data_IF_204989585547
#
_entry.id   IF_204989585547
#
_cell.length_a   1.000
_cell.length_b   1.000
_cell.length_c   1.000
_cell.angle_alpha   90.00
_cell.angle_beta   90.00
_cell.angle_gamma   90.00
#
_symmetry.space_group_name_H-M   'P 1'
#
loop_
_entity.id
_entity.type
_entity.pdbx_description
1 polymer ?
#
# COMPACT_ATOMS: atom_id res chain seq x y z
N UNK A 1 15.54 16.93 2.65
CA UNK A 1 15.73 16.73 3.83
C UNK A 1 14.36 15.43 4.55
N UNK A 2 15.01 14.48 5.05
CA UNK A 2 14.80 13.50 5.54
C UNK A 2 14.03 14.00 6.36
N UNK A 3 12.65 13.56 7.26
CA UNK A 3 12.17 13.71 8.55
C UNK A 3 13.12 12.79 9.53
N UNK A 4 13.97 13.20 10.79
CA UNK A 4 14.25 12.49 11.49
C UNK A 4 13.53 10.56 11.50
N UNK A 5 13.73 9.92 11.75
CA UNK A 5 13.90 8.45 12.38
C UNK A 5 13.27 9.10 13.73
N UNK A 6 11.51 8.32 13.59
CA UNK A 6 11.43 8.51 15.25
C UNK A 6 11.58 8.18 16.16
N UNK A 7 12.70 8.78 17.42
CA UNK A 7 13.89 8.10 18.13
C UNK A 7 12.97 6.72 18.84
N UNK A 8 14.17 5.38 18.51
CA UNK A 8 13.42 4.26 19.43
C UNK A 8 12.22 4.34 20.53
N UNK A 9 11.64 3.38 20.63
CA UNK A 9 10.41 3.63 21.50
C UNK A 9 10.84 3.99 23.27
N UNK A 10 10.43 4.91 23.63
CA UNK A 10 11.40 4.36 25.02
C UNK A 10 10.03 4.01 25.71
N UNK A 11 10.02 2.48 26.24
CA UNK A 11 9.51 1.55 26.90
C UNK A 11 8.97 2.30 28.19
N UNK A 12 9.16 3.25 28.61
CA UNK A 12 8.94 4.04 29.96
C UNK A 12 7.96 5.31 29.90
N UNK A 13 7.54 5.35 29.09
CA UNK A 13 6.64 6.98 29.01
C UNK A 13 5.03 6.07 29.36
N UNK A 14 4.74 6.33 30.26
CA UNK A 14 3.30 6.32 30.98
C UNK A 14 1.91 6.91 30.47
N UNK A 15 2.39 7.65 29.46
CA UNK A 15 1.22 7.86 28.40
C UNK A 15 0.95 7.13 27.65
N UNK A 16 2.05 6.13 26.81
CA UNK A 16 2.36 5.07 25.56
C UNK A 16 1.71 3.86 26.83
N UNK A 17 1.69 3.83 27.73
CA UNK A 17 1.33 2.51 28.70
C UNK A 17 -0.10 2.57 28.82
N UNK A 18 -0.19 3.66 29.27
CA UNK A 18 -1.95 4.04 29.47
C UNK A 18 -2.72 3.74 27.86
N UNK A 19 -2.45 4.60 26.86
CA UNK A 19 -2.85 4.54 25.46
C UNK A 19 -3.00 2.90 25.18
N UNK A 20 -1.84 1.98 25.14
CA UNK A 20 -1.94 0.85 24.61
C UNK A 20 -3.22 -0.12 25.76
N UNK A 21 -2.84 0.35 27.13
CA UNK A 21 -3.99 -0.48 27.91
C UNK A 21 -5.13 -0.11 27.42
N UNK A 22 -5.74 1.30 26.91
CA UNK A 22 -7.16 1.58 26.96
C UNK A 22 -7.00 1.04 24.95
N UNK A 23 -6.46 0.45 24.39
CA UNK A 23 -6.28 0.02 23.03
C UNK A 23 -6.16 -1.63 23.30
N UNK A 24 -5.95 -2.38 24.25
CA UNK A 24 -6.06 -3.75 24.77
C UNK A 24 -7.13 -4.05 25.29
N UNK A 25 -7.87 -2.99 25.92
CA UNK A 25 -9.18 -3.20 26.62
C UNK A 25 -10.44 -2.75 25.97
N UNK A 26 -10.78 -1.02 26.12
CA UNK A 26 -11.83 -0.77 25.35
C UNK A 26 -11.62 -0.99 23.99
N UNK A 27 -10.58 -0.95 23.01
CA UNK A 27 -10.64 -0.55 21.79
C UNK A 27 -9.91 -2.39 20.90
N UNK A 28 -10.34 -3.34 21.93
CA UNK A 28 -10.49 -4.55 21.57
C UNK A 28 -12.05 -5.20 21.34
N UNK A 29 -12.81 -3.84 22.18
CA UNK A 29 -14.40 -3.96 21.69
C UNK A 29 -14.48 -3.83 19.82
N UNK A 30 -13.65 -2.82 19.27
CA UNK A 30 -13.73 -2.51 17.48
C UNK A 30 -12.82 -3.85 16.84
N UNK A 31 -13.69 -3.99 15.91
CA UNK A 31 -13.28 -4.65 14.74
C UNK A 31 -11.92 -4.86 14.19
N UNK A 32 -11.89 -3.63 13.36
CA UNK A 32 -10.81 -2.71 12.80
C UNK A 32 -9.23 -2.72 13.90
N UNK A 33 -9.49 -2.39 15.28
CA UNK A 33 -8.19 -2.71 15.79
C UNK A 33 -8.24 -4.40 16.79
N UNK A 34 -9.18 -5.17 16.63
CA UNK A 34 -9.40 -6.80 16.41
C UNK A 34 -7.82 -7.00 15.54
N UNK A 35 -8.29 -6.94 14.33
CA UNK A 35 -7.74 -7.25 12.82
C UNK A 35 -6.15 -7.07 12.84
N UNK A 36 -5.88 -5.66 13.19
CA UNK A 36 -4.64 -5.21 13.57
C UNK A 36 -4.09 -5.88 14.81
N UNK A 37 -3.96 -5.98 15.93
CA UNK A 37 -3.73 -7.25 16.53
C UNK A 37 -3.74 -8.39 16.28
N UNK A 38 -4.20 -8.90 15.13
CA UNK A 38 -4.31 -9.92 14.90
C UNK A 38 -3.30 -10.39 13.86
N UNK A 39 -3.43 -9.62 13.10
CA UNK A 39 -2.36 -9.36 11.66
C UNK A 39 -1.51 -8.78 11.56
N UNK A 40 -1.07 -7.50 12.16
CA UNK A 40 -0.24 -6.24 12.28
C UNK A 40 -1.01 -5.30 11.41
N UNK A 41 -0.93 -3.63 11.70
CA UNK A 41 -1.62 -2.88 11.78
C UNK A 41 -1.06 -2.14 10.25
N UNK A 42 0.28 -3.06 10.17
CA UNK A 42 0.56 -2.83 8.51
C UNK A 42 0.57 -3.79 7.31
N UNK A 43 -0.63 -5.03 8.27
CA UNK A 43 -0.99 -5.86 7.16
C UNK A 43 -1.66 -5.50 5.93
N UNK A 44 -1.57 -6.46 4.59
CA UNK A 44 -2.50 -6.18 3.44
C UNK A 44 -3.87 -5.97 3.78
N UNK A 45 -3.97 -7.23 5.36
CA UNK A 45 -5.36 -8.03 5.76
C UNK A 45 -6.06 -6.26 6.44
N UNK A 46 -5.53 -5.86 7.34
CA UNK A 46 -5.71 -4.04 7.83
C UNK A 46 -5.92 -3.63 6.66
N UNK A 47 -5.08 -3.29 5.70
CA UNK A 47 -5.77 -2.32 4.50
C UNK A 47 -7.09 -2.56 4.40
N UNK A 48 -7.11 -3.88 4.07
CA UNK A 48 -8.36 -4.53 3.13
C UNK A 48 -9.40 -3.77 4.16
N UNK A 49 -9.59 -4.42 5.23
CA UNK A 49 -10.48 -3.51 6.41
C UNK A 49 -10.25 -1.97 5.92
N UNK A 50 -9.08 -1.05 5.95
CA UNK A 50 -9.79 0.36 5.74
C UNK A 50 -10.33 0.56 4.69
N UNK A 51 -10.00 0.12 3.83
CA UNK A 51 -10.62 0.38 2.60
C UNK A 51 -11.73 -0.18 2.17
N UNK A 52 -12.66 -1.20 2.75
CA UNK A 52 -13.91 -1.43 3.05
C UNK A 52 -14.90 -0.28 4.14
N UNK A 53 -13.92 0.20 4.95
CA UNK A 53 -14.58 1.14 5.71
C UNK A 53 -16.00 1.30 5.91
N UNK A 54 -16.43 -0.05 6.55
CA UNK A 54 -17.34 -0.23 6.83
C UNK A 54 -17.20 -0.57 8.89
N UNK A 55 -17.80 0.33 9.73
CA UNK A 55 -17.65 0.13 11.26
C UNK A 55 -18.00 -1.12 11.72
N UNK A 56 -17.34 -1.78 12.67
CA UNK A 56 -17.88 -2.87 12.96
C UNK A 56 -16.88 -3.15 14.73
N UNK A 57 -18.16 -4.15 15.02
CA UNK A 57 -17.77 -4.06 16.75
C UNK A 57 -18.63 -4.65 17.52
N UNK A 58 -18.24 -5.29 19.12
CA UNK A 58 -19.39 -5.44 20.23
C UNK A 58 -19.79 -4.20 20.34
N UNK A 59 -21.82 -5.09 20.68
CA UNK A 59 -21.98 -4.29 22.03
C UNK A 59 -22.44 -2.64 21.57
N UNK A 60 -22.71 -2.26 20.19
CA UNK A 60 -22.78 -1.32 19.83
C UNK A 60 -21.39 0.13 19.99
N UNK A 61 -20.88 -0.19 20.85
CA UNK A 61 -19.70 0.59 21.44
C UNK A 61 -18.73 0.46 20.74
N UNK A 62 -18.38 -0.66 20.30
CA UNK A 62 -17.73 -1.66 19.60
C UNK A 62 -17.31 -0.99 18.39
N UNK A 63 -18.90 -0.86 17.66
CA UNK A 63 -18.66 -0.23 15.95
C UNK A 63 -18.73 1.50 16.41
N UNK A 64 -18.97 2.23 17.36
CA UNK A 64 -18.53 3.67 17.89
C UNK A 64 -17.27 3.97 17.40
N UNK A 65 -16.26 2.72 18.47
CA UNK A 65 -15.16 2.77 18.58
C UNK A 65 -13.98 2.41 17.21
N UNK A 66 -14.85 1.56 16.30
CA UNK A 66 -14.49 1.18 14.79
C UNK A 66 -14.42 2.38 14.09
N UNK A 67 -15.62 3.09 14.42
CA UNK A 67 -15.89 4.32 13.48
C UNK A 67 -14.51 5.28 13.61
N UNK A 68 -14.54 6.23 15.07
CA UNK A 68 -13.54 6.70 15.17
C UNK A 68 -12.13 6.14 14.80
N UNK A 69 -11.82 5.09 15.03
CA UNK A 69 -10.41 4.50 14.70
C UNK A 69 -10.23 4.79 12.65
N UNK A 70 -11.50 4.14 12.42
CA UNK A 70 -11.39 4.19 10.84
C UNK A 70 -11.18 5.61 10.18
N UNK A 71 -12.00 6.35 10.52
CA UNK A 71 -11.55 8.05 10.99
C UNK A 71 -10.51 8.37 11.11
N UNK A 72 -9.62 7.94 11.69
CA UNK A 72 -8.22 8.45 11.91
C UNK A 72 -7.52 9.26 10.76
N UNK A 73 -6.47 10.04 10.82
CA UNK A 73 -6.00 10.69 9.39
C UNK A 73 -5.19 9.93 8.48
N UNK A 74 -4.52 9.11 9.05
CA UNK A 74 -3.45 7.73 8.59
C UNK A 74 -4.62 6.98 7.41
N UNK A 75 -5.94 6.15 8.29
CA UNK A 75 -6.70 5.62 7.48
C UNK A 75 -7.16 6.25 6.70
N UNK A 76 -7.54 7.87 6.95
CA UNK A 76 -8.32 8.78 5.70
C UNK A 76 -7.63 8.24 4.70
N UNK A 77 -6.19 9.14 5.01
CA UNK A 77 -5.20 9.02 3.92
C UNK A 77 -4.45 7.64 2.92
N UNK A 78 -4.72 6.87 3.71
CA UNK A 78 -4.98 5.42 3.38
C UNK A 78 -5.88 5.09 1.92
N UNK A 79 -7.31 5.53 2.50
CA UNK A 79 -8.21 5.43 1.60
C UNK A 79 -7.98 6.64 0.13
N UNK A 80 -7.82 7.93 0.71
CA UNK A 80 -7.44 8.77 -0.29
C UNK A 80 -6.28 8.27 -1.26
N UNK A 81 -5.36 7.64 -0.53
CA UNK A 81 -3.92 7.20 -1.76
C UNK A 81 -4.78 6.14 -2.75
N UNK A 82 -5.73 5.40 -2.34
CA UNK A 82 -6.43 4.05 -3.01
C UNK A 82 -7.03 4.61 -4.38
N UNK A 83 -8.04 5.46 -3.97
CA UNK A 83 -8.60 6.56 -4.89
C UNK A 83 -7.87 6.74 -5.97
N UNK A 84 -6.27 7.58 -5.70
CA UNK A 84 -5.48 8.52 -6.10
C UNK A 84 -4.89 7.17 -7.80
N UNK A 85 -4.49 6.49 -6.49
CA UNK A 85 -4.03 5.08 -7.49
C UNK A 85 -4.69 4.58 -8.42
N UNK A 86 -6.24 4.65 -8.54
CA UNK A 86 -7.03 4.00 -9.09
C UNK A 86 -7.45 4.84 -10.93
N UNK A 87 -7.51 6.03 -9.89
CA UNK A 87 -7.17 7.15 -10.87
C UNK A 87 -6.21 7.17 -12.17
N UNK A 88 -5.21 6.78 -11.47
CA UNK A 88 -3.80 6.79 -12.22
C UNK A 88 -4.03 5.75 -13.02
N UNK A 89 -4.11 4.35 -12.69
CA UNK A 89 -3.96 2.70 -13.08
C UNK A 89 -5.07 3.38 -14.45
N UNK A 90 -6.02 3.77 -14.11
CA UNK A 90 -7.53 4.08 -15.12
C UNK A 90 -7.03 5.16 -16.42
N UNK A 91 -6.17 5.97 -15.82
CA UNK A 91 -5.48 7.00 -16.94
C UNK A 91 -4.10 6.27 -17.90
N UNK A 92 -3.21 5.59 -16.68
CA UNK A 92 -2.67 4.11 -17.87
C UNK A 92 -3.07 3.60 -18.70
N UNK A 93 -4.71 2.91 -18.39
CA UNK A 93 -5.30 1.74 -19.37
C UNK A 93 -6.12 2.34 -20.55
N UNK A 94 -6.30 4.18 -20.14
CA UNK A 94 -6.73 4.91 -21.37
C UNK A 94 -5.69 5.21 -21.86
N UNK A 95 -4.53 5.62 -22.15
CA UNK A 95 -3.64 5.69 -22.93
C UNK A 95 -2.88 4.59 -23.59
N UNK A 96 -3.49 3.26 -23.35
CA UNK A 96 -3.50 2.15 -24.05
C UNK A 96 -3.92 1.63 -25.13
N UNK A 97 -4.29 1.51 -25.70
CA UNK A 97 -5.50 0.97 -26.47
C UNK A 97 -5.23 0.20 -26.95
N UNK A 98 -6.07 -0.71 -27.47
CA UNK A 98 -5.56 -1.99 -29.00
C UNK A 98 -5.85 -3.03 -27.70
N UNK A 99 -4.81 -3.30 -26.75
CA UNK A 99 -4.93 -4.52 -26.22
C UNK A 99 -4.74 -4.24 -24.75
N UNK A 100 -4.82 -5.78 -23.72
CA UNK A 100 -5.04 -6.11 -22.63
C UNK A 100 -3.52 -5.25 -21.71
N UNK A 101 -3.78 -4.34 -20.68
CA UNK A 101 -2.84 -3.56 -19.95
C UNK A 101 -2.42 -4.67 -19.25
N UNK A 102 -1.52 -4.92 -18.75
CA UNK A 102 -0.68 -6.18 -17.79
C UNK A 102 -0.71 -5.10 -16.69
N UNK A 103 -0.88 -5.12 -15.77
CA UNK A 103 -0.21 -4.79 -14.43
C UNK A 103 -0.18 -5.90 -13.51
N UNK A 104 1.27 -5.60 -12.93
CA UNK A 104 2.11 -6.31 -11.52
C UNK A 104 1.97 -5.31 -10.58
N UNK A 105 1.31 -5.60 -9.47
CA UNK A 105 1.67 -4.99 -7.81
C UNK A 105 2.54 -5.95 -7.16
N UNK A 106 3.75 -5.72 -6.90
CA UNK A 106 4.65 -5.84 -6.48
C UNK A 106 4.67 -6.30 -4.36
N UNK A 107 3.81 -5.73 -3.99
CA UNK A 107 3.33 -6.05 -2.51
C UNK A 107 1.75 -5.34 -2.20
N UNK A 108 1.07 -6.19 -3.04
CA UNK A 108 -0.10 -6.27 -3.40
C UNK A 108 -1.39 -6.63 -2.37
N UNK A 109 -0.85 -7.20 -1.04
CA UNK A 109 -1.88 -8.05 -0.21
C UNK A 109 -3.43 -8.44 -1.13
N UNK A 110 -4.31 -8.35 -0.28
CA UNK A 110 -5.69 -8.97 -1.20
C UNK A 110 -5.83 -8.23 -1.93
N UNK A 111 -5.39 -6.99 -2.67
CA UNK A 111 -4.98 -5.93 -4.10
C UNK A 111 -6.37 -5.41 -4.27
N UNK A 112 -7.38 -5.03 -3.53
CA UNK A 112 -8.61 -4.89 -3.45
C UNK A 112 -8.79 -3.68 -4.32
N UNK A 113 -7.97 -2.94 -4.19
CA UNK A 113 -8.14 -1.04 -4.85
C UNK A 113 -7.93 -2.14 -6.75
N UNK A 114 -7.04 -2.43 -7.19
CA UNK A 114 -6.85 -3.17 -8.43
C UNK A 114 -7.89 -4.44 -8.68
N UNK A 115 -8.38 -4.88 -7.96
CA UNK A 115 -9.54 -5.55 -8.10
C UNK A 115 -11.03 -4.64 -8.76
N UNK A 116 -10.81 -3.33 -8.03
CA UNK A 116 -12.07 -2.34 -8.82
C UNK A 116 -11.88 -1.99 -9.96
N UNK A 117 -10.24 -2.03 -10.10
CA UNK A 117 -10.22 -1.28 -11.63
C UNK A 117 -10.09 -2.37 -12.97
N UNK A 118 -9.77 -3.71 -12.94
CA UNK A 118 -10.23 -4.52 -13.57
C UNK A 118 -11.76 -4.96 -13.61
N UNK A 119 -12.40 -5.00 -12.47
CA UNK A 119 -13.81 -5.08 -12.60
C UNK A 119 -14.60 -4.01 -13.73
N UNK A 120 -13.81 -2.81 -13.66
CA UNK A 120 -14.21 -1.31 -14.32
C UNK A 120 -14.06 -1.92 -16.12
N UNK A 121 -12.81 -2.78 -16.11
CA UNK A 121 -12.23 -2.38 -17.64
C UNK A 121 -12.80 -3.38 -18.35
N UNK A 122 -12.56 -5.10 -17.24
CA UNK A 122 -12.88 -6.34 -18.07
C UNK A 122 -11.69 -7.34 -18.39
N UNK A 123 -12.06 -8.41 -18.83
CA UNK A 123 -10.82 -8.74 -18.98
C UNK A 123 -9.69 -8.83 -20.78
N UNK A 124 -10.69 -7.97 -21.53
CA UNK A 124 -9.96 -8.15 -22.69
C UNK A 124 -9.28 -6.39 -22.62
N UNK A 125 -9.24 -5.24 -21.31
CA UNK A 125 -8.63 -4.47 -21.22
C UNK A 125 -7.51 -3.87 -19.94
N UNK A 126 -7.58 -4.92 -18.71
CA UNK A 126 -6.81 -5.09 -18.08
C UNK A 126 -6.49 -6.53 -17.06
N UNK A 127 -5.19 -7.03 -17.26
CA UNK A 127 -5.06 -8.29 -16.49
C UNK A 127 -4.24 -7.40 -15.57
N UNK A 128 -4.32 -7.94 -14.32
CA UNK A 128 -3.72 -8.06 -13.19
C UNK A 128 -2.90 -9.06 -12.21
N UNK A 129 -1.73 -8.73 -11.94
CA UNK A 129 -1.29 -9.84 -11.12
C UNK A 129 -0.59 -9.13 -9.72
N UNK A 130 -1.10 -9.92 -8.69
CA UNK A 130 -1.07 -9.31 -7.84
C UNK A 130 0.23 -10.35 -6.82
N UNK A 131 1.09 -9.87 -6.51
CA UNK A 131 2.27 -10.50 -5.78
C UNK A 131 2.45 -9.50 -4.67
N UNK A 132 2.71 -10.95 -3.70
CA UNK A 132 2.86 -10.61 -2.46
C UNK A 132 3.42 -11.78 -1.65
N UNK A 133 4.77 -11.68 -0.28
CA UNK A 133 5.23 -12.70 0.47
C UNK A 133 4.13 -13.11 1.21
N UNK A 134 3.05 -12.63 1.99
CA UNK A 134 1.63 -12.78 2.58
C UNK A 134 0.63 -13.44 2.16
N UNK A 135 0.55 -15.44 2.27
CA UNK A 135 0.09 -15.89 1.16
C UNK A 135 -1.17 -16.00 1.81
N UNK A 136 -1.51 -14.97 3.38
CA UNK A 136 -2.56 -14.91 3.91
C UNK A 136 -3.51 -13.86 2.86
N UNK A 137 -2.91 -12.73 2.57
CA UNK A 137 -3.46 -12.01 2.15
C UNK A 137 -3.77 -12.20 0.60
N UNK A 138 -2.79 -12.77 -0.01
CA UNK A 138 -3.23 -13.30 -1.45
C UNK A 138 -4.60 -14.52 -1.66
N UNK A 139 -4.35 -15.66 -0.66
CA UNK A 139 -5.85 -16.53 -0.62
C UNK A 139 -7.04 -15.43 -0.16
N UNK A 140 -7.25 -14.35 0.58
CA UNK A 140 -7.94 -13.59 0.77
C UNK A 140 -8.33 -12.63 -0.37
N UNK A 141 -7.47 -12.44 -1.11
CA UNK A 141 -7.64 -11.71 -2.85
C UNK A 141 -8.44 -12.19 -3.54
N UNK A 142 -7.41 -13.54 -3.80
CA UNK A 142 -8.14 -14.65 -5.04
C UNK A 142 -9.84 -15.12 -4.26
N UNK A 143 -10.13 -15.48 -3.01
CA UNK A 143 -11.52 -15.63 -2.59
C UNK A 143 -12.52 -14.26 -2.76
N UNK A 144 -12.06 -13.12 -2.88
CA UNK A 144 -12.60 -11.75 -3.22
C UNK A 144 -12.73 -11.31 -4.58
N UNK A 145 -11.72 -11.79 -5.19
CA UNK A 145 -12.10 -11.51 -6.89
C UNK A 145 -12.87 -12.77 -7.31
N UNK A 146 -12.62 -14.20 -7.28
CA UNK A 146 -13.80 -15.81 -7.40
C UNK A 146 -15.31 -14.61 -6.88
N UNK A 147 -15.39 -13.94 -5.59
CA UNK A 147 -17.16 -13.81 -5.18
C UNK A 147 -17.21 -12.74 -6.23
N UNK A 148 -16.38 -12.31 -6.91
CA UNK A 148 -16.92 -10.70 -7.36
C UNK A 148 -16.93 -11.10 -8.94
N UNK A 149 -16.75 -12.48 -9.14
CA UNK A 149 -16.45 -13.15 -10.93
C UNK A 149 -15.40 -12.85 -11.79
N UNK A 150 -13.92 -11.99 -11.00
CA UNK A 150 -13.05 -11.49 -12.16
C UNK A 150 -12.36 -12.40 -12.46
N UNK A 151 -12.48 -12.76 -13.79
CA UNK A 151 -11.37 -13.69 -14.13
C UNK A 151 -9.91 -13.18 -14.71
N UNK A 152 -9.85 -11.83 -14.60
CA UNK A 152 -8.86 -11.15 -15.08
C UNK A 152 -7.69 -10.66 -13.76
N UNK A 153 -7.63 -11.11 -12.73
CA UNK A 153 -7.03 -11.16 -11.49
C UNK A 153 -6.07 -11.93 -11.07
N UNK A 154 -4.73 -12.22 -11.15
CA UNK A 154 -4.48 -13.38 -10.50
C UNK A 154 -3.45 -12.98 -9.61
N UNK A 155 -2.93 -14.23 -8.45
CA UNK A 155 -2.50 -14.25 -7.71
C UNK A 155 -1.08 -15.06 -7.83
N UNK A 156 0.04 -14.01 -7.01
CA UNK A 156 1.45 -15.64 -6.86
C UNK A 156 2.46 -14.99 -5.73
N UNK A 157 3.00 -15.92 -5.17
CA UNK A 157 3.80 -15.83 -4.50
C UNK A 157 4.97 -14.71 -5.46
N UNK A 158 6.25 -13.71 -4.53
CA UNK A 158 7.13 -13.15 -5.16
C UNK A 158 7.39 -12.02 -4.17
N UNK A 159 8.80 -11.96 -4.13
CA UNK A 159 9.57 -11.62 -3.48
C UNK A 159 9.20 -9.49 -3.92
N UNK A 160 9.11 -8.81 -3.52
CA UNK A 160 9.04 -7.35 -4.25
C UNK A 160 10.88 -7.11 -3.96
N UNK A 161 11.27 -7.37 -3.47
CA UNK A 161 12.77 -6.96 -3.85
C UNK A 161 13.91 -7.58 -4.42
N UNK A 162 13.39 -8.72 -4.80
CA UNK A 162 13.86 -9.94 -5.68
C UNK A 162 12.65 -9.89 -6.75
N UNK A 163 12.06 -9.40 -7.84
CA UNK A 163 11.46 -9.75 -8.50
C UNK A 163 11.44 -10.32 -9.78
N UNK A 164 10.99 -11.66 -9.73
CA UNK A 164 11.13 -12.31 -11.78
C UNK A 164 10.01 -11.23 -12.31
N UNK A 165 10.11 -12.02 -13.85
CA UNK A 165 8.65 -11.48 -15.05
C UNK A 165 7.64 -12.06 -14.66
N UNK A 166 6.48 -11.71 -14.54
CA UNK A 166 5.54 -12.73 -14.41
C UNK A 166 5.10 -13.44 -15.79
N UNK A 167 5.03 -14.47 -15.51
CA UNK A 167 4.27 -15.72 -16.20
C UNK A 167 3.79 -15.03 -17.87
N UNK A 168 2.74 -14.20 -17.02
CA UNK A 168 1.95 -13.34 -18.00
C UNK A 168 3.13 -12.05 -19.10
N UNK A 169 4.01 -12.52 -18.85
CA UNK A 169 4.95 -11.08 -19.69
C UNK A 169 5.10 -9.96 -18.74
N UNK A 170 6.53 -9.49 -19.93
CA UNK A 170 6.61 -8.30 -18.87
C UNK A 170 5.52 -7.43 -18.35
N UNK A 171 5.35 -6.52 -17.53
CA UNK A 171 3.87 -5.78 -17.36
C UNK A 171 3.91 -4.49 -18.00
N UNK A 172 2.87 -3.66 -18.32
CA UNK A 172 2.89 -2.59 -18.75
C UNK A 172 3.01 -1.19 -17.80
N UNK A 173 2.29 -2.00 -16.84
CA UNK A 173 2.22 -0.72 -15.16
C UNK A 173 2.39 -1.98 -14.15
N UNK A 174 3.79 -1.35 -13.62
CA UNK A 174 3.94 -2.21 -12.15
C UNK A 174 3.80 -0.86 -11.11
N UNK A 175 3.14 -1.73 -10.18
CA UNK A 175 2.88 -1.01 -9.26
C UNK A 175 3.59 -0.88 -7.48
N UNK A 176 4.04 -0.39 -6.74
CA UNK A 176 5.03 -0.30 -5.60
C UNK A 176 3.96 0.63 -4.61
N UNK A 177 2.85 0.19 -3.77
CA UNK A 177 1.57 0.83 -2.87
C UNK A 177 1.94 0.39 -1.22
N UNK A 178 2.58 1.35 -0.33
CA UNK A 178 2.39 0.96 1.08
C UNK A 178 3.39 -0.15 1.24
N UNK A 179 4.68 0.26 0.16
CA UNK A 179 5.80 -0.47 1.01
C UNK A 179 7.20 0.48 1.48
N UNK A 180 7.10 1.33 0.41
CA UNK A 180 8.57 2.03 0.89
C UNK A 180 8.36 3.39 2.25
N UNK A 181 7.57 3.09 2.40
CA UNK A 181 7.31 3.82 3.77
C UNK A 181 7.63 3.20 4.68
N UNK A 182 7.87 1.46 4.65
CA UNK A 182 8.21 0.62 5.58
C UNK A 182 9.52 0.04 5.98
N UNK A 183 10.10 0.82 5.03
CA UNK A 183 11.73 0.68 4.58
C UNK A 183 12.35 1.91 5.02
N UNK A 184 13.49 1.54 6.50
CA UNK A 184 14.35 2.01 6.58
C UNK A 184 15.19 2.88 6.55
N UNK A 185 16.02 1.86 5.28
CA UNK A 185 17.21 1.82 4.40
C UNK A 185 16.72 2.32 3.32
N UNK A 186 17.53 3.69 2.51
CA UNK A 186 17.31 4.46 1.17
C UNK A 186 17.37 3.60 0.08
N UNK A 187 18.79 2.70 0.44
CA UNK A 187 19.49 2.38 -0.73
C UNK A 187 18.75 1.11 -1.25
N UNK A 188 17.89 0.25 -0.43
CA UNK A 188 17.23 -0.53 -0.47
C UNK A 188 15.84 -0.09 -1.54
N UNK A 189 15.30 1.37 -1.25
CA UNK A 189 14.16 1.56 -1.73
C UNK A 189 14.69 2.67 -3.40
N UNK A 190 16.04 2.54 -3.80
CA UNK A 190 16.98 3.00 -4.85
C UNK A 190 17.10 1.53 -5.64
N UNK A 191 17.54 0.47 -4.91
CA UNK A 191 17.85 -1.02 -5.47
C UNK A 191 16.51 -1.44 -5.94
N UNK A 192 15.19 -1.19 -5.84
CA UNK A 192 13.64 -1.79 -6.16
C UNK A 192 13.42 -0.62 -6.99
N UNK A 193 13.53 0.35 -7.15
CA UNK A 193 13.58 0.95 -8.13
C UNK A 193 14.31 0.80 -9.60
N UNK A 194 15.44 0.04 -9.67
CA UNK A 194 16.14 0.19 -10.42
C UNK A 194 15.60 -1.51 -11.22
N UNK A 195 15.57 -2.54 -10.25
CA UNK A 195 15.01 -3.64 -10.58
C UNK A 195 13.91 -3.99 -11.49
N UNK A 196 12.96 -2.97 -10.74
CA UNK A 196 11.47 -3.00 -10.98
C UNK A 196 11.70 -2.21 -13.00
N UNK A 197 12.21 -0.91 -12.91
CA UNK A 197 12.40 -0.83 -14.32
C UNK A 197 13.16 -1.89 -15.50
N UNK A 198 13.75 -2.44 -14.89
CA UNK A 198 14.11 -3.62 -15.89
C UNK A 198 13.31 -5.04 -15.95
N UNK A 199 11.97 -4.92 -15.81
CA UNK A 199 10.84 -6.02 -15.66
C UNK A 199 9.63 -4.82 -16.78
N UNK A 200 9.68 -3.75 -16.68
CA UNK A 200 8.27 -3.08 -17.69
C UNK A 200 8.88 -3.86 -18.94
N UNK A 201 7.32 -3.46 -19.64
CA UNK A 201 7.66 -3.40 -21.12
C UNK A 201 8.09 -2.19 -22.00
N UNK A 202 8.80 -2.42 -23.07
CA UNK A 202 8.52 -0.88 -23.44
C UNK A 202 7.52 -0.02 -23.58
N UNK A 203 8.17 1.11 -23.20
CA UNK A 203 6.53 2.64 -22.64
C UNK A 203 6.33 2.19 -21.60
N UNK A 204 6.27 1.07 -20.60
CA UNK A 204 6.17 0.73 -19.27
C UNK A 204 6.33 2.08 -18.35
N UNK A 205 5.79 1.81 -17.30
CA UNK A 205 5.57 2.74 -16.46
C UNK A 205 5.38 2.62 -14.66
N UNK A 206 6.43 3.09 -13.48
CA UNK A 206 6.13 2.50 -12.65
C UNK A 206 5.47 2.99 -11.71
N UNK A 207 4.56 3.06 -11.49
CA UNK A 207 3.74 3.68 -10.06
C UNK A 207 3.93 3.20 -8.58
N UNK A 208 4.65 4.44 -8.05
CA UNK A 208 4.92 3.90 -6.58
C UNK A 208 3.94 5.04 -5.51
N UNK A 209 4.46 5.10 -4.37
CA UNK A 209 3.74 5.70 -3.30
C UNK A 209 4.76 6.07 -2.21
N UNK A 210 4.69 7.64 -1.71
CA UNK A 210 5.82 8.24 -1.29
C UNK A 210 4.60 8.25 -0.17
N UNK A 211 5.33 8.12 1.58
CA UNK A 211 4.64 8.54 2.35
C UNK A 211 5.12 10.03 3.07
N UNK A 212 4.88 11.27 2.71
CA UNK A 212 5.73 11.92 2.89
C UNK A 212 6.04 13.13 4.34
N UNK A 213 4.90 12.84 5.00
CA UNK A 213 4.37 13.05 6.42
C UNK A 213 3.14 12.06 7.25
N UNK A 214 3.68 12.08 8.47
CA UNK A 214 2.33 11.77 8.98
C UNK A 214 2.20 12.38 10.97
N UNK A 215 1.60 12.03 11.53
CA UNK A 215 0.89 13.37 12.53
C UNK A 215 1.37 12.67 13.22
N UNK A 216 1.22 11.05 13.48
CA UNK A 216 0.79 10.03 14.71
C UNK A 216 1.92 9.15 14.35
N UNK A 217 2.95 9.21 14.23
CA UNK A 217 4.53 8.34 13.74
C UNK A 217 4.63 7.96 15.21
N UNK A 218 4.72 9.18 16.07
CA UNK A 218 5.46 8.61 17.85
C UNK A 218 4.52 7.94 18.36
N UNK A 219 3.20 8.15 18.06
CA UNK A 219 1.89 7.35 18.89
C UNK A 219 1.99 5.40 18.24
N UNK A 220 2.18 5.45 16.50
CA UNK A 220 2.02 4.72 15.97
C UNK A 220 3.03 3.53 16.24
N UNK A 221 4.26 4.52 16.60
CA UNK A 221 5.96 3.50 16.82
C UNK A 221 5.62 3.08 17.96
N UNK A 222 4.90 3.98 19.07
CA UNK A 222 4.88 3.28 20.51
C UNK A 222 3.94 2.38 21.07
N UNK A 223 2.70 2.18 19.88
CA UNK A 223 1.94 1.74 20.80
C UNK A 223 0.84 0.34 19.37
N UNK A 224 1.29 0.58 18.12
CA UNK A 224 0.91 -0.36 17.82
C UNK A 224 1.68 -1.38 16.59
N UNK A 225 1.64 -2.44 16.69
CA UNK A 225 2.55 -3.52 16.58
C UNK A 225 2.38 -3.38 14.90
N UNK A 226 3.56 -4.00 14.16
CA UNK A 226 3.97 -4.36 12.90
C UNK A 226 2.87 -5.90 12.85
N UNK A 227 3.00 -6.61 11.83
CA UNK A 227 2.98 -8.16 11.03
C UNK A 227 3.53 -9.03 11.85
N UNK A 228 4.85 -8.30 12.28
CA UNK A 228 5.99 -9.47 13.36
C UNK A 228 5.80 -9.21 14.70
N UNK A 229 4.94 -8.38 14.86
CA UNK A 229 4.49 -8.10 16.64
C UNK A 229 5.60 -6.93 17.52
N UNK A 230 6.24 -6.67 16.48
CA UNK A 230 7.24 -5.32 16.47
C UNK A 230 6.68 -3.78 16.53
N UNK A 231 7.02 -2.80 17.19
CA UNK A 231 7.01 -1.42 17.09
C UNK A 231 7.04 -0.90 15.39
N UNK A 232 5.80 -0.81 15.01
CA UNK A 232 5.39 -0.21 13.68
C UNK A 232 6.46 0.72 13.49
N UNK A 233 7.10 0.87 12.76
CA UNK A 233 8.00 2.03 12.61
C UNK A 233 8.33 2.48 11.06
N UNK A 234 7.70 3.74 10.57
CA UNK A 234 7.46 4.28 9.27
C UNK A 234 8.73 5.72 9.03
N UNK A 235 9.30 5.29 7.56
CA UNK A 235 9.95 6.15 7.27
C UNK A 235 8.84 7.44 6.66
N UNK A 236 8.94 8.73 6.80
CA UNK A 236 8.91 9.55 5.62
C UNK A 236 9.51 10.25 4.57
N UNK A 237 9.32 10.22 3.51
CA UNK A 237 10.46 11.01 2.36
C UNK A 237 9.97 12.01 2.09
N UNK A 238 10.45 12.96 1.76
CA UNK A 238 10.07 14.19 0.74
C UNK A 238 9.72 13.48 -0.79
N UNK A 239 8.86 13.91 -1.39
CA UNK A 239 8.31 13.60 -3.06
C UNK A 239 10.03 14.04 -4.09
N UNK A 240 10.14 15.11 -3.52
CA UNK A 240 11.70 15.35 -4.63
C UNK A 240 13.25 14.26 -4.25
N UNK A 241 12.68 13.38 -3.37
CA UNK A 241 13.88 12.77 -2.65
C UNK A 241 13.52 11.33 -3.84
N UNK A 242 12.63 10.79 -3.72
CA UNK A 242 11.75 9.61 -4.50
C UNK A 242 12.09 9.87 -6.00
N UNK A 243 11.85 10.96 -6.51
CA UNK A 243 11.54 11.59 -7.64
C UNK A 243 12.79 11.57 -8.41
N UNK A 244 14.16 11.60 -7.45
CA UNK A 244 16.01 12.32 -8.06
C UNK A 244 16.01 10.80 -7.74
N UNK A 245 15.98 9.33 -7.16
CA UNK A 245 15.53 8.04 -7.24
C UNK A 245 15.41 7.43 -8.16
N UNK A 246 14.26 8.18 -8.62
CA UNK A 246 13.56 7.23 -10.12
C UNK A 246 14.14 8.01 -10.93
N UNK A 247 14.66 9.20 -11.56
CA UNK A 247 15.68 9.91 -12.10
C UNK A 247 17.02 8.98 -12.68
N UNK A 248 17.31 8.95 -10.91
CA UNK A 248 18.62 7.92 -11.25
C UNK A 248 18.78 6.42 -11.27
N UNK A 249 17.20 6.30 -11.63
CA UNK A 249 17.04 5.08 -11.51
C UNK A 249 16.73 4.57 -13.48
N UNK A 250 17.24 5.63 -14.06
CA UNK A 250 16.87 5.67 -15.29
C UNK A 250 15.16 5.94 -15.75
N UNK A 251 14.36 6.43 -15.09
CA UNK A 251 13.26 6.83 -15.91
C UNK A 251 12.92 8.60 -15.74
N UNK A 252 12.62 8.63 -17.42
CA UNK A 252 13.06 10.18 -18.13
C UNK A 252 11.75 11.13 -17.77
N UNK A 253 10.52 9.91 -17.48
CA UNK A 253 9.08 11.29 -17.36
C UNK A 253 9.06 11.00 -15.88
N UNK A 254 9.04 12.00 -14.55
CA UNK A 254 9.14 11.32 -13.07
C UNK A 254 7.67 12.60 -12.60
N UNK A 255 6.98 11.72 -12.49
CA UNK A 255 5.25 13.07 -11.86
C UNK A 255 4.43 12.72 -10.96
N UNK A 256 4.64 13.44 -9.58
CA UNK A 256 3.28 12.85 -8.55
C UNK A 256 2.60 14.13 -8.33
N UNK A 257 1.68 13.59 -8.17
CA UNK A 257 0.22 14.04 -7.14
C UNK A 257 0.40 13.47 -5.78
N UNK A 258 -0.59 14.59 -4.91
CA UNK A 258 -0.97 14.20 -3.62
C UNK A 258 -1.72 13.98 -3.28
N UNK A 259 -2.64 12.88 -2.92
CA UNK A 259 -3.82 12.75 -2.06
C UNK A 259 -4.63 13.31 -1.41
N UNK A 260 -5.50 13.58 -1.12
CA UNK A 260 -6.83 14.93 -0.59
C UNK A 260 -6.22 14.86 0.73
N UNK A 261 -5.98 14.41 1.43
CA UNK A 261 -5.08 14.56 2.93
C UNK A 261 -4.01 14.72 3.00
N UNK A 262 -3.13 14.87 1.96
CA UNK A 262 -1.64 15.13 2.11
C UNK A 262 -0.54 14.75 2.68
N UNK A 263 -1.15 13.07 3.12
CA UNK A 263 0.22 12.37 3.70
C UNK A 263 0.95 11.05 2.66
N UNK A 264 0.49 11.08 1.42
CA UNK A 264 0.82 10.44 0.33
C UNK A 264 1.11 11.39 -0.84
N UNK A 265 2.11 11.01 -1.28
CA UNK A 265 2.23 11.39 -2.99
C UNK A 265 2.17 10.00 -3.32
N UNK A 266 1.79 9.77 -5.08
CA UNK A 266 1.25 8.89 -6.00
C UNK A 266 2.49 9.36 -7.01
N UNK A 267 3.39 8.27 -7.28
CA UNK A 267 4.53 9.02 -8.64
C UNK A 267 4.73 8.24 -9.71
N UNK A 268 4.38 8.61 -10.80
CA UNK A 268 4.22 7.91 -12.11
C UNK A 268 5.67 8.24 -12.57
N UNK A 269 6.21 7.36 -13.09
CA UNK A 269 7.55 7.08 -13.29
C UNK A 269 7.46 6.12 -14.96
N UNK A 270 7.99 7.16 -16.14
CA UNK A 270 7.58 6.48 -17.34
C UNK A 270 9.37 6.74 -17.81
N UNK A 271 9.50 5.65 -18.81
CA UNK A 271 10.61 5.38 -19.26
C UNK A 271 11.06 7.03 -20.60
N UNK A 272 12.31 7.02 -20.25
CA UNK A 272 13.05 7.55 -20.84
C UNK A 272 12.31 7.35 -22.77
N UNK A 273 11.46 8.46 -23.30
CA UNK A 273 11.43 7.97 -25.00
C UNK A 273 12.49 7.72 -25.86
#
# INVERSE_FOLDING_TARGET
>A
MTTPLPSPPSPRSLKWAVLRGLLLTVGRTSEGIRVGFRHGFDSGTMLDYVYVNRARGAFGVGRLVDRVYLNAVGWRAVRARARLLQRVLRDQVAARPGRPVRVLDVAAGPGRYLQDVAAAYGPERVRVVCRDLAAAGLRQGEALARARGLTNVSYETGDAFDPEPPAAGAPDVIVVSGLYELLLDDDTVRTSLKRLRGLLAPGGVLVCTTQTRHPQLELIANVLPDREGRPWVMKCRNVALTEGWAREAGFGNVRSRREEVGLFAVTVCGQAG
#
